data_IF_791702315147
#
_entry.id   IF_791702315147
#
_cell.length_a   1.000
_cell.length_b   1.000
_cell.length_c   1.000
_cell.angle_alpha   90.00
_cell.angle_beta   90.00
_cell.angle_gamma   90.00
#
_symmetry.space_group_name_H-M   'P 1'
#
loop_
_entity.id
_entity.type
_entity.pdbx_description
1 polymer ?
#
# COMPACT_ATOMS: atom_id res chain seq x y z
N UNK A 1 -5.43 30.67 -5.36
CA UNK A 1 -4.16 30.50 -4.83
C UNK A 1 -3.22 31.27 -5.13
N UNK A 2 -2.14 31.50 -4.14
CA UNK A 2 -1.11 32.74 -3.90
C UNK A 2 -0.45 32.05 -5.01
N UNK A 3 0.33 33.23 -5.75
CA UNK A 3 1.55 33.26 -6.41
C UNK A 3 2.75 32.46 -5.19
N UNK A 4 2.80 32.83 -4.52
CA UNK A 4 4.37 32.19 -3.55
C UNK A 4 3.74 30.54 -3.42
N UNK A 5 2.17 30.13 -3.40
CA UNK A 5 2.06 28.58 -3.20
C UNK A 5 2.32 27.81 -4.19
N UNK A 6 1.92 28.64 -5.63
CA UNK A 6 2.31 27.90 -6.59
C UNK A 6 3.62 27.81 -7.34
N UNK A 7 4.50 28.63 -7.13
CA UNK A 7 6.00 29.13 -6.77
C UNK A 7 6.46 27.73 -5.93
N UNK A 8 6.26 27.29 -4.73
CA UNK A 8 6.49 26.47 -4.30
C UNK A 8 6.20 24.87 -4.05
N UNK A 9 4.99 24.89 -4.92
CA UNK A 9 4.28 23.54 -5.10
C UNK A 9 5.26 23.64 -7.05
N UNK A 10 5.32 24.40 -7.65
CA UNK A 10 6.64 23.65 -9.00
C UNK A 10 7.91 23.55 -8.22
N UNK A 11 8.63 23.86 -7.46
CA UNK A 11 9.89 24.12 -6.94
C UNK A 11 9.68 22.09 -6.19
N UNK A 12 8.73 22.02 -5.74
CA UNK A 12 8.43 20.56 -4.88
C UNK A 12 8.30 19.87 -5.86
N UNK A 13 7.44 19.80 -6.92
CA UNK A 13 7.19 19.21 -8.30
C UNK A 13 8.36 18.81 -8.88
N UNK A 14 9.41 19.85 -9.59
CA UNK A 14 10.75 19.36 -9.97
C UNK A 14 11.34 19.16 -8.99
N UNK A 15 11.51 18.86 -7.63
CA UNK A 15 12.64 18.19 -7.13
C UNK A 15 12.10 16.93 -6.45
N UNK A 16 10.72 16.33 -6.49
CA UNK A 16 10.22 15.40 -6.23
C UNK A 16 10.42 14.42 -7.85
N UNK A 17 10.20 15.04 -9.17
CA UNK A 17 10.33 14.08 -9.75
C UNK A 17 11.80 14.00 -10.18
N UNK A 18 12.98 14.64 -9.80
CA UNK A 18 14.37 14.53 -9.65
C UNK A 18 15.01 13.10 -8.94
N UNK A 19 14.02 13.16 -7.64
CA UNK A 19 14.07 12.62 -6.86
C UNK A 19 13.93 11.20 -6.81
N UNK A 20 12.76 11.19 -7.36
CA UNK A 20 11.89 9.73 -7.93
C UNK A 20 12.86 9.01 -8.88
N UNK A 21 13.94 10.10 -9.83
CA UNK A 21 14.06 9.61 -10.97
C UNK A 21 15.39 8.66 -11.02
N UNK A 22 15.89 9.94 -10.26
CA UNK A 22 17.60 9.40 -9.08
C UNK A 22 17.52 7.95 -8.72
N UNK A 23 16.26 7.86 -8.15
CA UNK A 23 16.32 6.18 -7.39
C UNK A 23 16.09 5.25 -8.22
N UNK A 24 15.34 5.51 -9.63
CA UNK A 24 15.33 4.66 -10.63
C UNK A 24 14.22 3.52 -10.23
N UNK A 25 13.03 3.87 -9.07
CA UNK A 25 12.52 2.97 -8.81
C UNK A 25 11.21 3.78 -7.67
N UNK A 26 10.35 3.38 -8.12
CA UNK A 26 8.84 3.63 -7.25
C UNK A 26 8.19 2.40 -6.92
N UNK A 27 7.97 2.49 -5.20
CA UNK A 27 7.19 1.03 -4.33
C UNK A 27 5.82 1.82 -4.24
N UNK A 28 4.83 1.27 -4.23
CA UNK A 28 3.43 1.70 -4.23
C UNK A 28 2.91 0.82 -3.12
N UNK A 29 2.52 1.86 -1.57
CA UNK A 29 2.72 1.19 -0.55
C UNK A 29 1.00 0.91 -0.22
N UNK A 30 0.61 -0.48 -0.59
CA UNK A 30 -0.78 -0.79 -0.64
C UNK A 30 -0.89 -1.15 1.14
N UNK A 31 -1.47 -0.88 1.73
CA UNK A 31 -1.80 -0.83 3.25
C UNK A 31 -1.57 -2.48 3.73
N UNK A 32 -1.34 -2.99 4.77
CA UNK A 32 -1.36 -4.48 5.17
C UNK A 32 -0.58 -5.14 4.66
N UNK A 33 -0.01 -5.22 3.73
CA UNK A 33 0.41 -5.92 2.56
C UNK A 33 2.13 -6.43 2.85
N UNK A 34 2.54 -5.55 4.20
CA UNK A 34 3.63 -6.20 4.94
C UNK A 34 4.44 -4.90 4.16
N UNK A 35 4.37 -3.79 3.75
CA UNK A 35 5.15 -2.59 3.35
C UNK A 35 5.80 -2.11 4.72
N UNK A 36 5.54 -2.09 5.50
CA UNK A 36 6.39 -1.24 6.69
C UNK A 36 7.69 -1.80 6.79
N UNK A 37 8.32 -2.84 6.74
CA UNK A 37 9.45 -3.49 6.88
C UNK A 37 10.37 -2.94 5.28
N UNK A 38 9.05 -3.62 4.41
CA UNK A 38 9.73 -2.96 2.98
C UNK A 38 10.05 -1.53 2.89
N UNK A 39 9.38 -0.78 3.13
CA UNK A 39 10.13 0.75 3.42
C UNK A 39 11.17 1.17 4.59
N UNK A 40 11.11 0.55 5.40
CA UNK A 40 12.11 0.58 6.59
C UNK A 40 13.56 0.26 5.64
N UNK A 41 13.54 -0.68 5.54
CA UNK A 41 14.70 -1.49 4.34
C UNK A 41 15.46 -0.60 3.34
N UNK A 42 14.30 -0.14 2.90
CA UNK A 42 14.09 0.34 1.28
C UNK A 42 15.06 1.72 1.49
N UNK A 43 14.63 2.67 2.81
CA UNK A 43 14.87 3.99 3.25
C UNK A 43 16.31 3.80 3.90
N UNK A 44 17.04 2.47 4.57
CA UNK A 44 18.05 2.51 4.71
C UNK A 44 19.13 1.88 3.66
N UNK A 45 18.82 1.39 2.59
CA UNK A 45 19.29 0.67 1.77
C UNK A 45 19.84 1.69 0.83
N UNK A 46 18.90 2.89 0.59
CA UNK A 46 18.82 4.30 -0.35
C UNK A 46 19.19 5.57 0.37
N UNK A 47 19.48 5.39 1.80
CA UNK A 47 19.88 6.49 2.54
C UNK A 47 18.66 7.71 3.07
N UNK A 48 17.70 7.01 2.75
CA UNK A 48 16.19 8.19 3.10
C UNK A 48 16.24 8.11 4.46
N UNK A 49 16.32 9.63 5.21
CA UNK A 49 16.00 9.55 6.19
C UNK A 49 14.54 8.70 7.06
N UNK A 50 14.93 8.47 8.22
CA UNK A 50 13.60 7.71 8.86
C UNK A 50 13.26 8.63 9.93
N UNK A 51 11.86 8.99 9.96
CA UNK A 51 10.97 9.35 10.48
C UNK A 51 10.05 8.42 11.22
N UNK A 52 9.72 8.65 12.59
CA UNK A 52 8.69 8.35 12.96
C UNK A 52 7.37 8.27 12.78
N UNK A 53 6.90 9.81 11.62
CA UNK A 53 6.37 9.91 10.86
C UNK A 53 6.60 10.04 9.37
N UNK A 54 7.16 8.79 9.09
CA UNK A 54 7.50 8.61 7.51
C UNK A 54 6.24 8.19 6.95
N UNK A 55 5.41 9.32 6.58
CA UNK A 55 4.14 9.27 6.06
C UNK A 55 4.69 9.86 4.51
N UNK A 56 5.36 8.69 3.69
CA UNK A 56 6.19 9.46 2.62
C UNK A 56 7.23 8.78 2.53
N UNK A 57 7.80 8.26 1.32
CA UNK A 57 8.40 7.44 0.53
C UNK A 57 10.24 8.57 0.40
N UNK A 58 9.93 9.77 0.27
CA UNK A 58 11.10 10.77 -0.11
C UNK A 58 11.98 11.68 0.94
N UNK A 59 13.07 11.39 1.02
CA UNK A 59 13.60 12.12 1.89
C UNK A 59 13.16 13.80 1.71
N UNK A 60 12.64 14.64 2.49
CA UNK A 60 12.87 15.78 2.30
C UNK A 60 11.80 16.96 3.34
N UNK A 61 12.10 18.04 3.96
CA UNK A 61 11.67 19.18 4.58
C UNK A 61 10.18 18.76 5.19
N UNK A 62 9.87 18.80 6.33
CA UNK A 62 8.08 18.15 6.76
C UNK A 62 7.19 18.80 5.71
N UNK A 63 6.70 19.48 5.11
CA UNK A 63 6.24 20.08 4.35
C UNK A 63 6.17 19.62 3.00
N UNK A 64 6.65 18.48 2.46
CA UNK A 64 6.99 18.57 0.91
C UNK A 64 7.16 16.56 1.02
N UNK A 65 6.09 15.69 1.77
CA UNK A 65 5.98 14.47 1.32
C UNK A 65 4.47 14.10 0.80
N UNK A 66 4.80 13.10 -0.10
CA UNK A 66 3.14 12.32 -0.61
C UNK A 66 2.79 11.74 1.10
N UNK A 67 1.31 11.66 1.06
CA UNK A 67 0.84 10.86 2.10
C UNK A 67 1.35 9.42 1.64
N UNK A 68 1.54 8.70 2.92
CA UNK A 68 1.72 7.27 2.83
C UNK A 68 0.29 6.62 2.03
N UNK A 69 0.73 5.54 1.28
CA UNK A 69 -0.42 4.84 0.82
C UNK A 69 -1.31 5.60 -0.23
N UNK A 70 -0.25 6.56 -1.29
CA UNK A 70 -0.52 7.20 -2.13
C UNK A 70 -0.62 6.72 -3.55
N UNK A 71 -1.86 6.33 -4.01
CA UNK A 71 -1.77 5.80 -5.59
C UNK A 71 -1.12 6.02 -6.33
N UNK A 72 -0.64 4.83 -6.99
CA UNK A 72 0.05 5.08 -8.62
C UNK A 72 0.04 5.76 -9.42
N UNK A 73 -1.26 6.00 -9.84
CA UNK A 73 -1.82 6.80 -10.71
C UNK A 73 -1.57 8.60 -10.20
N UNK A 74 -1.56 8.71 -9.05
CA UNK A 74 -1.50 10.31 -8.53
C UNK A 74 -0.24 10.23 -8.89
N UNK A 75 1.02 9.13 -8.43
CA UNK A 75 2.22 9.50 -8.30
C UNK A 75 2.77 9.67 -9.90
N UNK A 76 2.03 8.64 -10.93
CA UNK A 76 2.17 9.09 -12.45
C UNK A 76 1.77 10.12 -12.69
N UNK A 77 1.05 10.59 -12.36
CA UNK A 77 0.20 12.22 -12.79
C UNK A 77 1.20 13.55 -12.66
N UNK A 78 2.01 13.23 -10.91
CA UNK A 78 3.02 14.15 -10.92
C UNK A 78 4.27 14.16 -11.72
N UNK A 79 5.06 12.46 -11.92
CA UNK A 79 5.95 12.57 -12.51
C UNK A 79 6.20 12.53 -14.16
N UNK A 80 4.74 12.39 -14.74
CA UNK A 80 4.46 11.89 -16.10
C UNK A 80 4.72 10.72 -16.10
N UNK A 81 3.98 10.13 -17.72
CA UNK A 81 3.75 9.20 -17.83
C UNK A 81 4.98 8.39 -18.37
N UNK A 82 5.72 9.41 -19.46
CA UNK A 82 7.07 9.25 -19.60
C UNK A 82 8.44 9.09 -18.66
N UNK A 83 8.16 9.43 -17.35
CA UNK A 83 9.03 9.06 -17.28
C UNK A 83 8.78 7.81 -15.79
N UNK A 84 7.43 7.58 -15.31
CA UNK A 84 6.92 6.31 -14.66
C UNK A 84 7.48 4.96 -15.64
N UNK A 85 7.26 5.14 -16.98
CA UNK A 85 7.81 3.71 -17.86
C UNK A 85 9.35 3.64 -18.14
N UNK A 86 10.09 4.74 -16.84
CA UNK A 86 11.64 4.52 -17.10
C UNK A 86 11.72 3.77 -15.41
N UNK A 87 10.89 3.98 -14.54
CA UNK A 87 11.15 3.40 -13.54
C UNK A 87 11.03 1.59 -13.04
N UNK A 88 12.11 1.25 -12.26
CA UNK A 88 11.19 0.09 -12.05
C UNK A 88 9.97 -0.04 -11.00
N UNK A 89 8.53 -0.08 -11.26
CA UNK A 89 7.40 0.24 -9.89
C UNK A 89 7.23 -1.03 -9.76
N UNK A 90 6.65 -1.25 -8.27
CA UNK A 90 6.63 -2.42 -7.53
C UNK A 90 5.73 -2.08 -6.29
N UNK A 91 4.99 -3.20 -5.74
CA UNK A 91 4.13 -3.75 -5.36
C UNK A 91 3.80 -4.76 -4.49
N UNK A 92 3.17 -5.02 -3.59
CA UNK A 92 2.87 -6.03 -2.78
C UNK A 92 1.40 -6.02 -2.77
N UNK A 93 0.79 -7.43 -3.29
CA UNK A 93 -0.64 -7.47 -2.75
C UNK A 93 -1.02 -8.90 -1.93
N UNK A 94 -2.21 -8.97 -0.94
CA UNK A 94 -2.17 -10.01 0.07
C UNK A 94 -3.71 -10.58 0.13
N UNK A 95 -4.10 -11.53 0.42
CA UNK A 95 -5.41 -12.12 0.19
C UNK A 95 -6.44 -11.14 0.81
N UNK A 96 -7.33 -10.85 0.04
CA UNK A 96 -8.23 -9.59 1.19
C UNK A 96 -8.94 -9.86 1.88
N UNK A 97 -9.40 -11.42 2.46
CA UNK A 97 -9.86 -11.58 3.68
C UNK A 97 -8.72 -11.54 4.76
N UNK A 98 -7.40 -11.93 4.61
CA UNK A 98 -6.10 -11.76 5.77
C UNK A 98 -5.87 -10.67 5.83
N UNK A 99 -5.79 -9.66 4.72
CA UNK A 99 -5.45 -8.02 4.88
C UNK A 99 -6.47 -7.37 5.56
N UNK A 100 -7.85 -7.85 5.31
CA UNK A 100 -8.90 -7.18 6.30
C UNK A 100 -8.83 -7.01 7.79
N UNK A 101 -8.56 -8.37 8.23
CA UNK A 101 -8.11 -9.22 9.12
C UNK A 101 -7.01 -7.82 10.23
N UNK A 102 -6.04 -8.00 9.30
CA UNK A 102 -4.90 -7.30 9.13
C UNK A 102 -4.94 -5.38 9.81
N UNK A 103 -6.05 -5.33 8.96
CA UNK A 103 -6.98 -3.79 8.82
C UNK A 103 -7.58 -3.71 10.60
N UNK A 104 -8.16 -4.80 10.79
CA UNK A 104 -9.12 -4.20 11.70
C UNK A 104 -7.98 -4.33 13.07
N UNK A 105 -6.74 -5.35 12.66
CA UNK A 105 -6.03 -5.56 14.36
C UNK A 105 -5.54 -4.11 14.15
N UNK A 106 -4.99 -3.73 13.26
CA UNK A 106 -4.40 -2.45 13.45
C UNK A 106 -5.10 -0.94 13.59
N UNK A 107 -6.52 -0.91 13.62
CA UNK A 107 -7.60 -0.11 14.12
C UNK A 107 -7.98 -0.36 14.99
N UNK A 108 -7.55 -1.53 15.70
CA UNK A 108 -8.80 -2.21 16.40
C UNK A 108 -6.95 -1.63 17.77
N UNK A 109 -6.17 -2.42 17.48
CA UNK A 109 -5.09 -2.39 18.82
C UNK A 109 -3.81 -1.58 18.59
N UNK A 110 -3.41 -1.15 17.39
CA UNK A 110 -2.54 0.01 17.36
C UNK A 110 -2.72 1.21 17.37
N UNK A 111 -3.66 2.10 16.30
CA UNK A 111 -4.52 3.36 15.99
C UNK A 111 -4.88 3.42 17.53
N UNK A 112 -5.89 2.59 18.10
CA UNK A 112 -6.84 2.25 19.05
C UNK A 112 -8.23 3.54 18.48
N UNK A 113 -8.67 3.41 16.89
CA UNK A 113 -9.48 4.32 16.54
C UNK A 113 -10.84 3.67 16.19
N UNK A 114 -10.57 2.05 15.76
CA UNK A 114 -12.21 1.31 16.04
C UNK A 114 -11.86 0.60 17.72
N UNK A 115 -13.60 0.68 18.46
CA UNK A 115 -13.70 0.16 19.46
C UNK A 115 -14.50 -1.18 19.26
N UNK A 116 -15.58 -1.41 18.10
CA UNK A 116 -16.23 -2.04 18.32
C UNK A 116 -15.97 -4.11 17.32
N UNK A 117 -16.32 -4.53 17.69
CA UNK A 117 -16.18 -6.21 17.58
C UNK A 117 -15.65 -6.16 15.89
N UNK A 118 -15.16 -7.83 15.70
CA UNK A 118 -14.98 -7.58 13.75
C UNK A 118 -15.84 -7.80 13.05
N UNK A 119 -16.95 -8.48 13.66
CA UNK A 119 -17.94 -8.06 12.84
C UNK A 119 -18.89 -7.02 12.62
N UNK A 120 -18.85 -5.86 13.59
CA UNK A 120 -19.23 -4.42 12.94
C UNK A 120 -17.91 -3.23 12.28
N UNK A 121 -16.90 -4.46 12.55
CA UNK A 121 -15.82 -3.15 11.67
C UNK A 121 -15.69 -4.35 10.14
N UNK A 122 -16.65 -5.44 9.71
CA UNK A 122 -16.94 -6.44 8.42
C UNK A 122 -18.27 -5.07 7.65
N UNK A 123 -19.32 -5.49 9.10
CA UNK A 123 -20.54 -4.54 8.29
C UNK A 123 -20.55 -3.45 8.04
N UNK A 124 -19.49 -2.16 8.73
CA UNK A 124 -19.21 -0.68 8.54
C UNK A 124 -18.76 -0.90 7.09
N UNK A 125 -18.49 -1.64 5.96
CA UNK A 125 -18.07 -1.55 5.20
C UNK A 125 -19.36 -1.35 3.92
N UNK A 126 -20.60 -1.30 4.45
CA UNK A 126 -21.82 -0.89 4.00
C UNK A 126 -21.95 -0.23 3.28
N UNK A 127 -21.20 0.77 4.54
CA UNK A 127 -21.69 2.56 4.64
C UNK A 127 -20.09 3.29 3.47
N UNK A 128 -19.31 1.98 2.66
CA UNK A 128 -18.46 2.61 2.08
C UNK A 128 -18.70 1.94 0.44
N UNK A 129 -20.07 2.52 -0.24
CA UNK A 129 -19.68 1.04 -1.71
C UNK A 129 -18.28 1.39 -2.27
N UNK A 130 -18.05 0.34 -2.70
CA UNK A 130 -16.40 -0.03 -3.67
C UNK A 130 -16.32 1.46 -4.86
N UNK A 131 -17.26 1.89 -4.87
CA UNK A 131 -17.51 2.77 -6.01
C UNK A 131 -16.91 4.34 -5.93
N UNK A 132 -17.54 4.41 -4.14
CA UNK A 132 -17.44 5.72 -3.66
C UNK A 132 -15.90 6.28 -4.20
N UNK A 133 -15.97 7.75 -4.19
CA UNK A 133 -14.96 8.31 -4.21
C UNK A 133 -13.95 8.31 -3.08
N UNK A 134 -12.01 7.92 -3.48
CA UNK A 134 -11.48 7.51 -2.29
C UNK A 134 -11.25 8.10 -1.43
N UNK A 135 -11.40 9.97 -0.86
CA UNK A 135 -11.27 10.66 -0.23
C UNK A 135 -12.68 10.55 0.57
N UNK A 136 -13.75 10.30 -0.10
CA UNK A 136 -14.79 9.59 1.26
C UNK A 136 -14.93 8.52 2.00
N UNK A 137 -13.98 7.87 1.51
CA UNK A 137 -14.00 6.41 2.47
C UNK A 137 -12.81 6.31 3.23
N UNK A 138 -12.73 5.68 4.42
CA UNK A 138 -11.75 5.17 5.31
C UNK A 138 -10.83 4.53 4.81
N UNK A 139 -9.24 4.77 5.06
CA UNK A 139 -8.48 3.22 4.60
C UNK A 139 -8.55 2.20 4.39
N UNK A 140 -9.62 1.67 5.28
CA UNK A 140 -9.57 0.27 5.36
C UNK A 140 -10.88 -0.64 4.34
N UNK A 141 -11.59 0.86 3.59
CA UNK A 141 -12.74 0.44 2.44
C UNK A 141 -12.07 0.42 1.60
N UNK A 142 -10.64 0.97 1.16
CA UNK A 142 -9.92 1.06 0.06
C UNK A 142 -9.51 -0.68 -0.62
N UNK A 143 -9.77 -0.81 -1.75
CA UNK A 143 -9.21 -1.59 -2.40
C UNK A 143 -7.72 -2.14 -2.64
N UNK A 144 -7.15 -2.63 -3.28
CA UNK A 144 -5.84 -2.92 -3.46
C UNK A 144 -5.68 -2.41 -4.80
N UNK A 145 -6.62 -3.05 -5.63
CA UNK A 145 -6.80 -2.09 -7.48
C UNK A 145 -6.69 -0.55 -6.83
N UNK A 146 -7.46 0.22 -6.43
CA UNK A 146 -7.08 1.29 -5.98
C UNK A 146 -6.21 2.00 -6.26
N UNK A 147 -4.82 1.56 -5.67
CA UNK A 147 -3.46 1.81 -5.31
C UNK A 147 -2.94 1.45 -6.60
N UNK A 148 -3.17 0.66 -7.22
CA UNK A 148 -2.47 -0.36 -8.41
C UNK A 148 -2.94 -0.26 -9.92
N UNK A 149 -4.14 0.51 -10.09
CA UNK A 149 -5.14 0.29 -11.18
C UNK A 149 -5.19 1.83 -11.69
N UNK A 150 -4.90 1.87 -13.46
CA UNK A 150 -5.63 3.32 -13.43
C UNK A 150 -7.25 2.93 -13.79
N UNK A 151 -7.88 3.80 -14.49
CA UNK A 151 -9.51 3.90 -14.63
C UNK A 151 -9.78 3.02 -15.60
N UNK A 152 -9.36 2.54 -16.38
CA UNK A 152 -9.21 1.39 -17.70
C UNK A 152 -9.15 0.16 -17.01
N UNK A 153 -8.52 -0.26 -15.70
CA UNK A 153 -8.02 -1.63 -15.13
C UNK A 153 -6.71 -1.90 -15.13
N UNK A 154 -6.04 -1.25 -15.77
CA UNK A 154 -4.45 -1.26 -16.42
C UNK A 154 -3.67 -1.39 -15.39
N UNK A 155 -2.72 -2.32 -14.66
CA UNK A 155 -1.77 -2.68 -13.47
C UNK A 155 -0.67 -1.49 -13.63
N UNK A 156 -0.28 -0.11 -12.98
CA UNK A 156 0.40 0.25 -12.83
C UNK A 156 1.82 0.34 -12.40
N UNK A 157 1.47 -1.16 -12.05
CA UNK A 157 3.43 -1.17 -11.44
C UNK A 157 3.86 -2.63 -12.54
N UNK A 158 5.46 -2.25 -12.73
CA UNK A 158 6.53 -3.31 -13.36
C UNK A 158 6.22 -5.01 -12.91
N UNK A 159 6.17 -4.86 -11.32
CA UNK A 159 6.56 -5.90 -10.65
C UNK A 159 5.15 -5.93 -9.25
N UNK A 160 4.57 -7.17 -9.62
CA UNK A 160 3.51 -7.64 -8.30
C UNK A 160 3.80 -8.55 -7.54
N UNK A 161 4.32 -8.52 -6.64
CA UNK A 161 4.82 -9.27 -5.72
C UNK A 161 3.29 -9.51 -4.76
N UNK A 162 3.52 -10.58 -3.94
CA UNK A 162 2.87 -11.79 -3.02
C UNK A 162 3.17 -11.68 -1.75
N UNK A 163 2.26 -10.91 -0.53
CA UNK A 163 2.50 -11.07 0.89
C UNK A 163 2.28 -12.96 1.11
N UNK A 164 2.03 -13.89 0.70
CA UNK A 164 2.01 -15.39 1.12
C UNK A 164 3.33 -15.43 0.53
N UNK A 165 3.97 -15.04 -1.19
CA UNK A 165 5.36 -15.17 -1.74
C UNK A 165 6.49 -14.71 -1.26
N UNK A 166 5.76 -13.54 -0.11
CA UNK A 166 7.13 -12.61 -0.03
C UNK A 166 8.47 -12.48 0.02
N UNK A 167 8.82 -13.97 0.73
CA UNK A 167 10.25 -14.27 0.84
C UNK A 167 11.35 -14.43 -0.96
N UNK A 168 10.48 -15.01 -1.72
CA UNK A 168 10.86 -14.97 -3.17
C UNK A 168 10.75 -13.98 -3.60
N UNK A 169 9.72 -13.23 -3.38
CA UNK A 169 9.21 -11.91 -4.43
C UNK A 169 10.07 -10.65 -3.79
N UNK A 170 10.59 -10.62 -2.48
CA UNK A 170 11.59 -9.43 -2.05
C UNK A 170 12.80 -10.19 -2.68
N UNK A 171 13.00 -11.34 -2.39
CA UNK A 171 14.50 -11.70 -2.93
C UNK A 171 14.78 -10.70 -4.46
N UNK A 172 13.63 -11.39 -5.51
CA UNK A 172 13.75 -10.78 -6.77
C UNK A 172 13.89 -9.33 -6.70
N UNK A 173 13.72 -8.62 -5.83
CA UNK A 173 13.11 -6.98 -5.40
C UNK A 173 15.02 -6.41 -5.24
N UNK A 174 15.61 -7.01 -4.39
CA UNK A 174 16.75 -6.96 -3.32
C UNK A 174 17.63 -7.08 -4.78
N UNK A 175 17.96 -8.11 -5.28
CA UNK A 175 18.69 -8.36 -6.72
C UNK A 175 18.43 -7.57 -7.92
N UNK A 176 17.08 -6.73 -8.00
CA UNK A 176 16.98 -5.72 -9.27
C UNK A 176 17.18 -4.49 -8.73
N UNK A 177 17.08 -3.94 -7.42
CA UNK A 177 17.64 -3.13 -7.22
C UNK A 177 19.01 -2.75 -6.89
N UNK A 178 19.55 -4.25 -6.46
CA UNK A 178 21.13 -3.99 -6.11
C UNK A 178 21.42 -3.93 -4.72
N UNK A 179 20.26 -4.39 -4.34
CA UNK A 179 20.42 -4.06 -2.66
C UNK A 179 21.75 -4.70 -2.01
N UNK A 180 22.60 -4.06 -1.18
CA UNK A 180 23.41 -4.98 -0.51
C UNK A 180 23.47 -5.01 1.18
N UNK A 181 22.66 -4.73 1.97
CA UNK A 181 22.37 -4.95 2.77
C UNK A 181 20.83 -4.91 3.36
N UNK A 182 20.35 -6.11 3.79
CA UNK A 182 18.80 -6.51 4.08
C UNK A 182 18.45 -7.12 5.15
N UNK A 183 17.74 -6.22 5.86
CA UNK A 183 18.01 -6.83 7.23
C UNK A 183 16.16 -7.31 7.32
N UNK A 184 15.98 -8.85 7.70
CA UNK A 184 14.84 -9.07 7.70
C UNK A 184 14.05 -9.18 8.86
N UNK A 185 14.99 -9.16 10.32
CA UNK A 185 14.62 -9.44 11.05
C UNK A 185 13.74 -8.19 11.78
N UNK A 186 13.50 -6.99 11.40
CA UNK A 186 12.81 -6.08 11.74
C UNK A 186 11.61 -6.09 11.97
N UNK A 187 10.71 -7.15 11.83
CA UNK A 187 9.30 -7.22 11.40
C UNK A 187 8.51 -8.59 11.17
N UNK A 188 9.35 -9.56 11.68
CA UNK A 188 8.99 -11.07 11.48
C UNK A 188 7.90 -11.56 12.60
N UNK A 189 8.21 -10.70 14.02
CA UNK A 189 7.57 -10.99 15.30
C UNK A 189 6.17 -10.09 15.50
N UNK A 190 5.25 -10.13 14.14
CA UNK A 190 3.99 -9.14 14.38
C UNK A 190 3.21 -10.07 13.87
N UNK A 191 3.64 -10.64 13.23
CA UNK A 191 2.09 -11.84 12.06
C UNK A 191 2.39 -13.01 12.13
N UNK A 192 2.34 -13.91 12.69
CA UNK A 192 2.36 -15.43 12.38
C UNK A 192 1.13 -15.87 13.53
N UNK A 193 0.00 -14.88 13.03
CA UNK A 193 -1.27 -15.79 13.87
C UNK A 193 -1.44 -16.18 12.27
N UNK A 194 -1.44 -17.85 12.63
CA UNK A 194 -2.10 -19.16 11.89
C UNK A 194 -3.32 -18.56 10.83
N UNK A 195 -3.00 -18.90 10.08
CA UNK A 195 -4.17 -19.07 8.48
C UNK A 195 -5.55 -19.83 8.93
N UNK A 196 -5.36 -21.16 10.17
CA UNK A 196 -6.45 -21.28 10.99
C UNK A 196 -7.32 -20.26 12.17
N UNK A 197 -6.56 -19.01 12.29
CA UNK A 197 -7.10 -17.94 13.25
C UNK A 197 -8.24 -17.01 12.43
N UNK A 198 -7.66 -17.14 11.30
CA UNK A 198 -8.44 -15.72 10.36
C UNK A 198 -9.77 -17.06 10.17
N UNK A 199 -10.01 -18.56 9.73
CA UNK A 199 -11.24 -19.07 9.49
C UNK A 199 -12.39 -18.71 10.63
N UNK A 200 -11.90 -18.80 11.54
CA UNK A 200 -12.31 -18.65 12.90
C UNK A 200 -13.24 -17.49 13.19
N UNK A 201 -12.45 -15.92 12.32
CA UNK A 201 -12.86 -14.70 12.44
C UNK A 201 -14.43 -14.56 11.78
N UNK A 202 -14.07 -15.08 10.41
CA UNK A 202 -15.61 -14.98 9.35
C UNK A 202 -16.37 -16.04 9.17
N UNK A 203 -17.65 -15.51 9.49
CA UNK A 203 -18.95 -16.54 9.38
C UNK A 203 -19.18 -16.08 8.10
N UNK A 204 -20.27 -17.07 7.13
CA UNK A 204 -20.56 -17.09 5.90
C UNK A 204 -20.92 -15.89 5.62
N UNK A 205 -22.07 -15.22 6.07
CA UNK A 205 -22.35 -13.59 5.88
C UNK A 205 -21.24 -12.84 6.14
N UNK A 206 -20.07 -12.72 6.50
CA UNK A 206 -19.10 -11.69 6.49
C UNK A 206 -18.00 -11.69 5.92
N UNK A 207 -17.66 -13.28 5.31
CA UNK A 207 -17.19 -13.84 4.15
C UNK A 207 -18.16 -12.80 2.36
N UNK A 208 -18.72 -13.13 2.98
CA UNK A 208 -19.91 -12.62 1.69
C UNK A 208 -20.00 -10.87 1.58
N UNK A 209 -19.90 -10.27 2.45
CA UNK A 209 -19.64 -8.70 2.49
C UNK A 209 -18.17 -7.90 2.26
N UNK A 210 -17.14 -9.12 2.98
CA UNK A 210 -15.74 -9.09 2.09
C UNK A 210 -15.37 -9.15 1.04
N UNK A 211 -16.22 -10.24 0.29
CA UNK A 211 -15.90 -10.37 -0.73
C UNK A 211 -17.05 -9.32 -2.30
N UNK A 212 -17.82 -9.24 -1.25
CA UNK A 212 -18.32 -8.52 -2.78
C UNK A 212 -17.32 -6.97 -2.51
N UNK A 213 -17.15 -6.61 -1.26
CA UNK A 213 -16.84 -5.20 -1.08
C UNK A 213 -15.32 -5.08 -2.19
N UNK A 214 -14.19 -6.10 -1.85
CA UNK A 214 -13.37 -6.20 -2.27
C UNK A 214 -13.32 -7.66 -3.81
N UNK A 215 -14.30 -7.72 -4.25
CA UNK A 215 -14.63 -8.17 -5.69
C UNK A 215 -13.67 -8.24 -6.68
N UNK A 216 -13.35 -6.57 -6.96
CA UNK A 216 -12.29 -6.47 -7.90
C UNK A 216 -10.62 -6.75 -8.11
N UNK A 217 -10.38 -6.72 -6.15
CA UNK A 217 -8.93 -7.39 -5.80
C UNK A 217 -8.96 -8.57 -5.89
N UNK A 218 -9.92 -10.06 -5.88
CA UNK A 218 -10.02 -11.13 -5.83
C UNK A 218 -9.74 -11.62 -7.49
N UNK A 219 -10.77 -10.65 -8.38
CA UNK A 219 -10.67 -11.12 -9.92
C UNK A 219 -9.11 -10.54 -10.45
N UNK A 220 -8.87 -9.15 -9.79
CA UNK A 220 -7.23 -8.78 -10.70
C UNK A 220 -6.28 -9.78 -10.16
N UNK A 221 -6.02 -9.78 -9.31
CA UNK A 221 -5.14 -10.60 -8.56
C UNK A 221 -5.37 -12.52 -8.19
N UNK A 222 -5.97 -12.54 -8.69
CA UNK A 222 -6.21 -14.13 -8.79
C UNK A 222 -6.28 -14.85 -7.66
N UNK A 223 -6.85 -14.39 -6.49
CA UNK A 223 -6.80 -14.87 -4.91
C UNK A 223 -7.92 -15.73 -5.11
N UNK A 224 -8.41 -17.21 -4.87
CA UNK A 224 -9.65 -17.56 -4.36
C UNK A 224 -10.27 -17.12 -3.85
N UNK A 225 -11.60 -17.12 -4.37
CA UNK A 225 -12.75 -16.57 -3.31
C UNK A 225 -12.91 -17.19 -2.06
N UNK A 226 -12.26 -18.50 -1.55
CA UNK A 226 -12.61 -19.31 -0.79
C UNK A 226 -11.61 -18.89 0.04
N UNK A 227 -11.17 -19.29 1.78
CA UNK A 227 -10.73 -18.97 2.94
C UNK A 227 -9.65 -20.63 2.52
#
# INVERSE_FOLDING_TARGET
MTIKKLFNWLLWDGYFRRSVMKSGFWFVDVPRTGSSSLRHNLALAFGFPHGKTAQGWLPYKKSMYLPAHTPAENVRQIIGQKNWEKLFTFSFVRNPYVRFVSLYNHFRFREKSWNGSFPDFVRSLSDYPPESPLQKKPIYAYRQVDYLMDMEGNRLVSFLGRYESRTSDLSYIIKKLKIKEWNDAVYTASTQKSEQEFDIMYSEDLRNIVHEHFNADFEAFKYPPDL
#
